data_IF_550900420352
#
_entry.id   IF_550900420352
#
_cell.length_a   1.000
_cell.length_b   1.000
_cell.length_c   1.000
_cell.angle_alpha   90.00
_cell.angle_beta   90.00
_cell.angle_gamma   90.00
#
_symmetry.space_group_name_H-M   'P 1'
#
loop_
_entity.id
_entity.type
_entity.pdbx_description
1 polymer ?
2 water ?
#
# COMPACT_ATOMS: atom_id res chain seq x y z
N UNK A 1 3.40 6.89 -15.44
CA UNK A 1 4.56 6.77 -16.31
C UNK A 1 5.84 6.64 -15.52
N UNK A 2 6.96 6.59 -16.23
CA UNK A 2 8.26 6.56 -15.59
C UNK A 2 8.60 8.00 -15.26
N UNK A 3 8.45 8.32 -13.98
CA UNK A 3 8.53 9.69 -13.54
C UNK A 3 8.91 9.70 -12.07
N UNK A 4 9.32 10.86 -11.55
CA UNK A 4 9.72 10.89 -10.14
C UNK A 4 8.55 10.71 -9.19
N UNK A 5 8.87 10.32 -7.97
CA UNK A 5 7.93 10.41 -6.87
C UNK A 5 7.87 11.83 -6.33
N UNK A 6 6.69 12.24 -5.89
CA UNK A 6 6.54 13.50 -5.18
C UNK A 6 6.45 13.28 -3.68
N UNK A 7 6.50 12.02 -3.24
CA UNK A 7 6.37 11.68 -1.83
C UNK A 7 7.66 11.18 -1.19
N UNK A 8 8.43 10.39 -1.93
CA UNK A 8 9.58 9.68 -1.38
C UNK A 8 10.88 10.39 -1.72
N UNK A 9 11.74 10.51 -0.72
CA UNK A 9 13.10 11.00 -0.90
C UNK A 9 13.96 9.88 -1.48
N UNK A 10 15.12 10.26 -2.03
CA UNK A 10 16.01 9.28 -2.66
C UNK A 10 16.37 8.11 -1.74
N UNK A 11 16.70 8.41 -0.49
CA UNK A 11 17.13 7.36 0.42
C UNK A 11 15.95 6.46 0.77
N UNK A 12 14.74 7.02 0.77
CA UNK A 12 13.52 6.25 1.03
C UNK A 12 13.23 5.28 -0.12
N UNK A 13 13.38 5.77 -1.36
CA UNK A 13 13.26 4.91 -2.52
C UNK A 13 14.25 3.78 -2.46
N UNK A 14 15.49 4.07 -2.08
CA UNK A 14 16.49 3.00 -2.05
C UNK A 14 16.15 1.94 -1.02
N UNK A 15 15.63 2.34 0.13
CA UNK A 15 15.26 1.34 1.13
C UNK A 15 14.11 0.48 0.60
N UNK A 16 13.12 1.09 -0.07
CA UNK A 16 12.02 0.31 -0.64
C UNK A 16 12.52 -0.61 -1.74
N UNK A 17 13.40 -0.09 -2.60
CA UNK A 17 13.88 -0.87 -3.73
C UNK A 17 14.54 -2.18 -3.30
N UNK A 18 15.25 -2.14 -2.18
CA UNK A 18 15.93 -3.34 -1.68
C UNK A 18 14.96 -4.45 -1.27
N UNK A 19 13.69 -4.08 -1.02
CA UNK A 19 12.65 -5.05 -0.63
C UNK A 19 11.69 -5.42 -1.68
N UNK A 20 11.86 -4.88 -2.88
CA UNK A 20 10.92 -5.24 -3.92
C UNK A 20 11.14 -6.68 -4.33
N UNK A 21 10.09 -7.35 -4.81
CA UNK A 21 10.18 -8.76 -5.19
C UNK A 21 11.22 -8.99 -6.29
N UNK A 22 11.92 -10.14 -6.26
CA UNK A 22 12.84 -10.45 -7.36
C UNK A 22 12.18 -10.31 -8.75
N UNK A 23 10.89 -10.57 -8.86
CA UNK A 23 10.25 -10.51 -10.17
C UNK A 23 10.24 -9.09 -10.75
N UNK A 24 10.49 -8.08 -9.92
CA UNK A 24 10.54 -6.71 -10.41
C UNK A 24 11.92 -6.27 -10.88
N UNK A 25 12.95 -7.10 -10.71
CA UNK A 25 14.29 -6.70 -11.12
C UNK A 25 14.31 -6.43 -12.63
N UNK A 26 14.87 -5.30 -13.00
CA UNK A 26 14.97 -4.91 -14.38
C UNK A 26 13.84 -4.06 -14.92
N UNK A 27 12.83 -3.81 -14.10
CA UNK A 27 11.71 -2.99 -14.52
C UNK A 27 11.81 -1.63 -13.84
N UNK A 28 11.57 -0.57 -14.57
CA UNK A 28 11.56 0.75 -13.95
C UNK A 28 10.25 0.95 -13.16
N UNK A 29 10.29 1.80 -12.16
CA UNK A 29 9.07 2.17 -11.47
C UNK A 29 8.16 2.96 -12.40
N UNK A 30 6.88 2.61 -12.40
CA UNK A 30 5.85 3.26 -13.19
C UNK A 30 4.77 3.79 -12.25
N UNK A 31 4.41 5.06 -12.37
CA UNK A 31 3.34 5.59 -11.54
C UNK A 31 2.01 5.16 -12.17
N UNK A 32 1.32 4.23 -11.51
CA UNK A 32 0.07 3.68 -12.00
C UNK A 32 -1.14 4.50 -11.57
N UNK A 33 -1.03 5.20 -10.46
CA UNK A 33 -2.13 5.98 -9.89
C UNK A 33 -1.55 6.96 -8.88
N UNK A 34 -2.03 8.19 -8.87
CA UNK A 34 -1.74 9.06 -7.75
C UNK A 34 -2.97 9.89 -7.44
N UNK A 35 -3.18 10.18 -6.16
CA UNK A 35 -4.31 11.03 -5.84
C UNK A 35 -4.15 12.44 -6.39
N UNK A 36 -2.91 12.94 -6.44
CA UNK A 36 -2.66 14.28 -6.95
C UNK A 36 -3.10 14.38 -8.41
N UNK A 37 -2.76 13.37 -9.20
CA UNK A 37 -3.01 13.37 -10.63
C UNK A 37 -4.39 12.87 -11.01
N UNK A 38 -4.96 11.97 -10.19
CA UNK A 38 -6.12 11.19 -10.61
C UNK A 38 -7.36 11.28 -9.74
N UNK A 39 -7.23 11.87 -8.57
CA UNK A 39 -8.35 12.02 -7.68
C UNK A 39 -8.34 11.02 -6.53
N UNK A 40 -9.34 11.14 -5.68
CA UNK A 40 -9.42 10.40 -4.43
C UNK A 40 -10.58 9.41 -4.33
N UNK A 41 -11.29 9.12 -5.40
CA UNK A 41 -12.27 8.06 -5.36
C UNK A 41 -11.63 6.66 -5.49
N UNK A 42 -11.97 5.72 -4.58
CA UNK A 42 -11.43 4.38 -4.68
C UNK A 42 -11.84 3.72 -6.01
N UNK A 43 -12.98 4.10 -6.58
CA UNK A 43 -13.33 3.53 -7.87
C UNK A 43 -12.27 3.86 -8.93
N UNK A 44 -11.72 5.09 -8.86
CA UNK A 44 -10.65 5.47 -9.79
C UNK A 44 -9.40 4.61 -9.61
N UNK A 45 -9.09 4.32 -8.35
CA UNK A 45 -7.99 3.43 -8.03
C UNK A 45 -8.23 2.05 -8.64
N UNK A 46 -9.42 1.47 -8.44
CA UNK A 46 -9.69 0.17 -9.02
C UNK A 46 -9.63 0.20 -10.54
N UNK A 47 -10.09 1.28 -11.17
CA UNK A 47 -10.00 1.37 -12.62
C UNK A 47 -8.56 1.43 -13.09
N UNK A 48 -7.71 2.12 -12.35
CA UNK A 48 -6.29 2.20 -12.71
C UNK A 48 -5.60 0.84 -12.61
N UNK A 49 -6.15 -0.06 -11.79
CA UNK A 49 -5.60 -1.38 -11.60
C UNK A 49 -6.06 -2.38 -12.65
N UNK A 50 -7.13 -2.06 -13.39
CA UNK A 50 -7.57 -2.95 -14.46
C UNK A 50 -6.49 -3.08 -15.51
N UNK A 51 -6.37 -4.28 -16.06
CA UNK A 51 -5.49 -4.58 -17.18
C UNK A 51 -4.00 -4.44 -16.81
N UNK A 52 -3.66 -4.48 -15.54
CA UNK A 52 -2.27 -4.44 -15.08
C UNK A 52 -1.85 -5.82 -14.63
N UNK A 53 -0.54 -6.08 -14.70
CA UNK A 53 0.02 -7.36 -14.31
C UNK A 53 1.36 -7.09 -13.66
N UNK A 54 1.30 -6.73 -12.40
CA UNK A 54 2.48 -6.34 -11.62
C UNK A 54 2.07 -6.36 -10.16
N UNK A 55 3.04 -6.59 -9.26
CA UNK A 55 2.81 -6.18 -7.87
C UNK A 55 2.70 -4.65 -7.85
N UNK A 56 2.05 -4.15 -6.80
CA UNK A 56 1.77 -2.72 -6.69
C UNK A 56 2.28 -2.19 -5.37
N UNK A 57 3.09 -1.13 -5.43
CA UNK A 57 3.62 -0.49 -4.24
C UNK A 57 2.74 0.73 -3.90
N UNK A 58 1.96 0.57 -2.84
CA UNK A 58 1.08 1.62 -2.31
C UNK A 58 1.88 2.45 -1.30
N UNK A 59 1.99 3.75 -1.59
CA UNK A 59 2.73 4.69 -0.77
C UNK A 59 1.75 5.75 -0.28
N UNK A 60 1.61 5.84 1.04
CA UNK A 60 0.74 6.80 1.69
C UNK A 60 1.60 7.82 2.44
N UNK A 61 1.33 9.10 2.21
CA UNK A 61 1.85 10.16 3.06
C UNK A 61 0.66 10.71 3.83
N UNK A 62 0.72 10.64 5.15
CA UNK A 62 -0.39 11.13 5.97
C UNK A 62 -0.26 12.62 6.28
N UNK A 63 -1.26 13.16 6.96
CA UNK A 63 -1.32 14.59 7.23
C UNK A 63 -0.27 15.07 8.23
N UNK A 64 0.40 14.14 8.92
CA UNK A 64 1.59 14.41 9.75
C UNK A 64 2.90 14.29 8.98
N UNK A 65 2.82 14.00 7.69
CA UNK A 65 3.99 13.87 6.84
C UNK A 65 4.67 12.52 6.88
N UNK A 66 4.07 11.55 7.59
CA UNK A 66 4.68 10.24 7.71
C UNK A 66 4.30 9.37 6.53
N UNK A 67 5.20 8.46 6.20
CA UNK A 67 5.09 7.64 5.01
C UNK A 67 5.06 6.18 5.41
N UNK A 68 4.08 5.45 4.85
CA UNK A 68 3.94 4.03 5.12
C UNK A 68 3.09 3.45 3.99
N UNK A 69 2.90 2.15 3.98
CA UNK A 69 2.12 1.56 2.90
C UNK A 69 2.31 0.06 2.81
N UNK A 70 2.12 -0.45 1.59
CA UNK A 70 2.13 -1.87 1.35
C UNK A 70 2.71 -2.16 -0.02
N UNK A 71 3.32 -3.32 -0.17
CA UNK A 71 3.59 -3.92 -1.47
C UNK A 71 2.57 -5.04 -1.62
N UNK A 72 1.69 -4.90 -2.60
CA UNK A 72 0.64 -5.89 -2.86
C UNK A 72 1.12 -6.83 -3.95
N UNK A 73 0.86 -8.12 -3.76
CA UNK A 73 1.31 -9.13 -4.70
C UNK A 73 0.62 -9.06 -6.06
N UNK A 74 -0.53 -8.39 -6.15
CA UNK A 74 -1.23 -8.26 -7.42
C UNK A 74 -1.98 -6.92 -7.39
N UNK A 75 -2.52 -6.51 -8.55
CA UNK A 75 -3.24 -5.24 -8.60
C UNK A 75 -4.48 -5.25 -7.71
N UNK A 76 -4.76 -4.12 -7.08
CA UNK A 76 -5.91 -4.04 -6.19
C UNK A 76 -7.21 -4.24 -6.93
N UNK A 77 -8.09 -5.01 -6.30
CA UNK A 77 -9.40 -5.31 -6.83
C UNK A 77 -10.42 -5.40 -5.72
N UNK A 78 -11.68 -5.35 -6.16
CA UNK A 78 -12.80 -5.68 -5.30
C UNK A 78 -12.94 -7.19 -5.26
N UNK A 79 -13.09 -7.72 -4.03
CA UNK A 79 -12.97 -9.13 -3.69
C UNK A 79 -14.09 -9.52 -2.73
N UNK A 80 -14.64 -10.73 -2.86
CA UNK A 80 -15.57 -11.21 -1.84
C UNK A 80 -14.90 -11.54 -0.52
N UNK A 81 -13.74 -12.16 -0.65
CA UNK A 81 -12.88 -12.54 0.48
C UNK A 81 -11.48 -11.95 0.37
N UNK A 82 -10.54 -12.52 1.10
CA UNK A 82 -9.15 -12.09 0.98
C UNK A 82 -8.53 -12.62 -0.29
N UNK A 83 -7.50 -11.91 -0.74
CA UNK A 83 -6.70 -12.34 -1.87
C UNK A 83 -5.25 -11.94 -1.63
N UNK A 84 -4.40 -12.37 -2.55
CA UNK A 84 -2.97 -12.08 -2.51
C UNK A 84 -2.16 -13.28 -2.02
N UNK A 85 -0.86 -13.08 -2.06
CA UNK A 85 0.09 -14.08 -1.62
C UNK A 85 1.06 -13.47 -0.62
N UNK A 86 1.93 -14.33 -0.09
CA UNK A 86 2.96 -13.93 0.85
C UNK A 86 4.08 -13.09 0.29
N UNK A 87 4.01 -12.74 -0.99
CA UNK A 87 4.86 -11.67 -1.51
C UNK A 87 4.45 -10.31 -0.90
N UNK A 88 3.19 -10.19 -0.53
CA UNK A 88 2.64 -8.96 0.04
C UNK A 88 3.33 -8.62 1.35
N UNK A 89 3.60 -7.34 1.58
CA UNK A 89 4.14 -6.91 2.86
C UNK A 89 3.68 -5.49 3.18
N UNK A 90 3.82 -5.10 4.44
CA UNK A 90 3.59 -3.74 4.88
C UNK A 90 4.93 -3.06 5.14
N UNK A 91 4.95 -1.73 5.09
CA UNK A 91 6.16 -1.01 5.46
C UNK A 91 5.78 0.31 6.13
N UNK A 92 6.75 0.86 6.85
CA UNK A 92 6.63 2.20 7.39
C UNK A 92 8.00 2.85 7.42
N UNK A 93 7.99 4.18 7.42
CA UNK A 93 9.15 4.99 7.71
C UNK A 93 9.10 5.60 9.11
N UNK A 94 8.06 5.28 9.88
CA UNK A 94 7.90 5.84 11.23
C UNK A 94 7.99 4.71 12.25
N UNK A 95 8.88 4.82 13.27
CA UNK A 95 9.82 5.91 13.52
C UNK A 95 11.10 5.84 12.67
N UNK A 96 11.31 4.70 12.02
CA UNK A 96 12.38 4.51 11.04
C UNK A 96 11.88 3.47 10.04
N UNK A 97 12.59 3.31 8.93
CA UNK A 97 12.15 2.34 7.94
C UNK A 97 12.17 0.92 8.48
N UNK A 98 11.08 0.21 8.20
CA UNK A 98 11.05 -1.22 8.43
C UNK A 98 9.96 -1.83 7.56
N UNK A 99 10.30 -2.95 6.92
CA UNK A 99 9.37 -3.75 6.14
C UNK A 99 8.94 -4.94 7.00
N UNK A 100 7.64 -5.20 6.99
CA UNK A 100 7.02 -6.26 7.76
C UNK A 100 6.48 -7.30 6.80
N UNK A 101 7.27 -8.34 6.60
CA UNK A 101 6.96 -9.41 5.67
C UNK A 101 5.95 -10.38 6.28
N UNK A 102 5.34 -11.16 5.40
CA UNK A 102 4.47 -12.24 5.81
C UNK A 102 5.12 -13.07 6.90
N UNK A 103 4.34 -13.37 7.94
CA UNK A 103 4.84 -14.14 9.08
C UNK A 103 4.52 -15.62 8.96
N UNK A 104 3.73 -16.01 7.98
CA UNK A 104 3.23 -17.38 7.89
C UNK A 104 1.98 -17.62 8.73
N UNK A 105 1.53 -16.64 9.51
CA UNK A 105 0.45 -16.96 10.45
C UNK A 105 -0.87 -17.27 9.74
N UNK A 106 -1.17 -16.49 8.70
CA UNK A 106 -2.44 -16.60 8.00
C UNK A 106 -2.29 -16.03 6.61
N UNK A 107 -3.33 -16.24 5.80
CA UNK A 107 -3.31 -15.89 4.40
C UNK A 107 -4.21 -14.68 4.08
N UNK A 108 -4.52 -13.87 5.07
CA UNK A 108 -5.52 -12.81 4.89
C UNK A 108 -4.83 -11.50 4.49
N UNK A 109 -4.26 -11.55 3.29
CA UNK A 109 -3.31 -10.52 2.84
C UNK A 109 -3.99 -9.18 2.46
N UNK A 110 -4.98 -9.23 1.56
CA UNK A 110 -5.58 -8.03 0.97
C UNK A 110 -7.08 -8.26 0.88
N UNK A 111 -7.86 -7.20 1.11
CA UNK A 111 -9.29 -7.25 0.91
C UNK A 111 -9.76 -5.93 0.31
N UNK A 112 -10.61 -5.97 -0.70
CA UNK A 112 -11.13 -4.75 -1.29
C UNK A 112 -12.62 -4.79 -1.42
N UNK A 113 -13.29 -3.67 -1.16
CA UNK A 113 -14.69 -3.48 -1.51
C UNK A 113 -14.85 -2.04 -2.01
N UNK A 114 -16.07 -1.62 -2.34
CA UNK A 114 -16.27 -0.26 -2.84
C UNK A 114 -16.11 0.81 -1.79
N UNK A 115 -16.01 0.40 -0.54
CA UNK A 115 -15.91 1.35 0.55
C UNK A 115 -14.55 1.33 1.21
N UNK A 116 -13.62 0.44 0.77
CA UNK A 116 -12.38 0.31 1.49
C UNK A 116 -11.39 -0.60 0.79
N UNK A 117 -10.13 -0.41 1.15
CA UNK A 117 -9.05 -1.31 0.80
C UNK A 117 -8.30 -1.62 2.11
N UNK A 118 -7.94 -2.87 2.33
CA UNK A 118 -7.34 -3.23 3.60
C UNK A 118 -6.35 -4.37 3.43
N UNK A 119 -5.48 -4.48 4.43
CA UNK A 119 -4.41 -5.44 4.46
C UNK A 119 -4.32 -6.07 5.83
N UNK A 120 -4.11 -7.39 5.87
CA UNK A 120 -3.83 -8.07 7.11
C UNK A 120 -5.04 -8.26 7.99
N UNK A 121 -5.92 -9.15 7.58
CA UNK A 121 -7.13 -9.40 8.31
C UNK A 121 -7.15 -10.73 9.01
N UNK A 122 -8.37 -11.15 9.34
CA UNK A 122 -8.59 -12.44 9.96
C UNK A 122 -9.27 -12.32 11.29
N UNK A 123 -8.89 -11.40 12.15
CA UNK A 123 -9.54 -11.16 13.42
C UNK A 123 -8.99 -9.82 13.92
N UNK A 124 -9.86 -9.07 14.56
CA UNK A 124 -9.50 -7.75 15.04
C UNK A 124 -9.33 -6.77 13.91
N UNK A 125 -8.55 -5.72 14.19
CA UNK A 125 -8.34 -4.66 13.24
C UNK A 125 -7.45 -5.14 12.11
N UNK A 126 -7.64 -4.55 10.94
CA UNK A 126 -6.69 -4.75 9.85
C UNK A 126 -5.36 -4.13 10.22
N UNK A 127 -4.30 -4.64 9.62
CA UNK A 127 -3.02 -3.95 9.72
C UNK A 127 -3.06 -2.54 9.14
N UNK A 128 -3.72 -2.40 7.99
CA UNK A 128 -3.78 -1.13 7.28
C UNK A 128 -5.12 -1.09 6.55
N UNK A 129 -5.81 0.04 6.62
CA UNK A 129 -7.14 0.17 6.04
C UNK A 129 -7.30 1.61 5.53
N UNK A 130 -7.94 1.75 4.38
CA UNK A 130 -8.26 3.03 3.77
C UNK A 130 -9.73 3.03 3.35
N UNK A 131 -10.39 4.17 3.54
CA UNK A 131 -11.78 4.31 3.12
C UNK A 131 -11.93 4.61 1.63
N UNK A 132 -13.20 4.71 1.22
CA UNK A 132 -13.53 4.81 -0.19
C UNK A 132 -13.28 6.16 -0.82
N UNK A 133 -12.99 7.15 0.02
CA UNK A 133 -12.55 8.47 -0.44
C UNK A 133 -11.04 8.63 -0.29
N UNK A 134 -10.35 7.53 0.00
CA UNK A 134 -8.90 7.50 0.14
C UNK A 134 -8.42 8.59 1.11
N UNK A 135 -9.22 8.83 2.15
CA UNK A 135 -8.94 9.95 3.05
C UNK A 135 -8.77 9.52 4.49
N UNK A 136 -9.79 8.87 5.07
CA UNK A 136 -9.69 8.26 6.41
C UNK A 136 -8.98 6.92 6.29
N UNK A 137 -7.99 6.72 7.17
CA UNK A 137 -7.37 5.43 7.27
C UNK A 137 -7.21 4.99 8.70
N UNK A 138 -6.94 3.70 8.85
CA UNK A 138 -6.65 3.11 10.15
C UNK A 138 -5.46 2.18 10.01
N UNK A 139 -4.74 1.98 11.10
CA UNK A 139 -3.66 1.00 11.08
C UNK A 139 -3.48 0.47 12.49
N UNK A 140 -2.92 -0.72 12.56
CA UNK A 140 -2.85 -1.46 13.79
C UNK A 140 -1.89 -2.59 13.64
N UNK A 141 -1.38 -3.09 14.76
CA UNK A 141 -0.64 -4.34 14.68
C UNK A 141 -1.52 -5.43 14.09
N UNK A 142 -0.86 -6.47 13.58
CA UNK A 142 -1.55 -7.46 12.80
C UNK A 142 -0.76 -8.76 12.64
N UNK A 143 -1.42 -9.93 12.83
CA UNK A 143 -0.69 -11.18 12.78
C UNK A 143 -0.16 -11.53 11.39
N UNK A 144 -0.83 -11.11 10.34
CA UNK A 144 -0.41 -11.49 8.99
C UNK A 144 1.04 -11.05 8.72
N UNK A 145 1.38 -9.84 9.16
CA UNK A 145 2.65 -9.20 8.86
C UNK A 145 3.52 -8.98 10.08
N UNK A 146 2.97 -9.16 11.29
CA UNK A 146 3.76 -8.97 12.49
C UNK A 146 4.25 -7.54 12.69
N UNK A 147 3.51 -6.59 12.13
CA UNK A 147 3.86 -5.18 12.26
C UNK A 147 3.29 -4.59 13.54
N UNK A 148 3.94 -3.55 14.05
CA UNK A 148 3.30 -2.64 15.00
C UNK A 148 2.44 -1.64 14.21
N UNK A 149 1.74 -0.78 14.92
CA UNK A 149 1.12 0.37 14.30
C UNK A 149 2.14 1.10 13.42
N UNK A 150 1.75 1.41 12.18
CA UNK A 150 2.65 2.00 11.19
C UNK A 150 2.84 3.51 11.36
N UNK A 151 1.77 4.20 11.72
CA UNK A 151 1.78 5.65 11.86
C UNK A 151 1.73 6.04 13.33
N UNK A 152 1.57 7.33 13.59
CA UNK A 152 1.63 7.79 14.97
C UNK A 152 0.45 7.36 15.82
N UNK A 153 -0.74 7.29 15.23
CA UNK A 153 -1.97 6.93 15.93
C UNK A 153 -2.77 5.92 15.10
N UNK A 154 -3.82 5.37 15.71
CA UNK A 154 -4.60 4.37 15.00
C UNK A 154 -5.30 4.94 13.76
N UNK A 155 -5.85 6.14 13.90
CA UNK A 155 -6.46 6.83 12.78
C UNK A 155 -5.43 7.73 12.11
N UNK A 156 -5.56 7.86 10.79
CA UNK A 156 -4.77 8.84 10.06
C UNK A 156 -5.65 9.44 8.96
N UNK A 157 -5.18 10.58 8.46
CA UNK A 157 -5.77 11.23 7.31
C UNK A 157 -4.74 11.25 6.20
N UNK A 158 -5.15 10.89 4.99
CA UNK A 158 -4.26 10.89 3.84
C UNK A 158 -4.01 12.31 3.37
N UNK A 159 -2.72 12.61 3.11
CA UNK A 159 -2.32 13.78 2.38
C UNK A 159 -2.14 13.47 0.88
N UNK A 160 -1.43 12.37 0.60
CA UNK A 160 -1.24 11.94 -0.77
C UNK A 160 -1.09 10.43 -0.80
N UNK A 161 -1.41 9.85 -1.96
CA UNK A 161 -1.12 8.46 -2.25
C UNK A 161 -0.51 8.37 -3.64
N UNK A 162 0.48 7.48 -3.78
CA UNK A 162 1.00 7.01 -5.06
C UNK A 162 0.92 5.49 -5.07
N UNK A 163 0.63 4.91 -6.25
CA UNK A 163 0.77 3.48 -6.45
C UNK A 163 1.70 3.28 -7.63
N UNK A 164 2.77 2.52 -7.38
CA UNK A 164 3.80 2.24 -8.37
C UNK A 164 3.70 0.79 -8.84
N UNK A 165 3.83 0.60 -10.14
CA UNK A 165 3.92 -0.72 -10.75
C UNK A 165 5.29 -0.89 -11.40
N UNK A 166 5.54 -2.11 -11.89
CA UNK A 166 6.86 -2.57 -12.32
C UNK A 166 6.83 -3.61 -13.42
N UNK A 167 6.16 -3.30 -14.48
CA UNK A 167 6.11 -4.26 -15.56
C UNK A 167 6.64 -3.65 -16.84
#
# INVERSE_FOLDING_TARGET
>A
GNEPSDLLEAEQIEKLAKHLPPRTIGYPWNLAFSTSKHGMSIKTLYRAMQDQDSPMLLVIKDSDGQIFGALASEPFKVSEGFYGTGETFLFTFYPEFEAYKWTGDNLFFIKGDMDSLAFGGGSGEFGLWLDGDLYHGRNHSCKTFGNPMLSMKEDFFVQDIEIWSFE
#
